data_IF_702363998239
#
_entry.id   IF_702363998239
#
_cell.length_a   1.000
_cell.length_b   1.000
_cell.length_c   1.000
_cell.angle_alpha   90.00
_cell.angle_beta   90.00
_cell.angle_gamma   90.00
#
_symmetry.space_group_name_H-M   'P 1'
#
loop_
_entity.id
_entity.type
_entity.pdbx_description
1 polymer ?
#
# COMPACT_ATOMS: atom_id res chain seq x y z
N UNK A 1 -32.67 24.28 -36.67
CA UNK A 1 -33.07 25.42 -37.28
C UNK A 1 -33.19 24.88 -39.09
N UNK A 2 -35.01 24.88 -39.42
CA UNK A 2 -36.07 25.89 -38.76
C UNK A 2 -37.42 25.08 -39.18
N UNK A 3 -38.12 24.63 -38.69
CA UNK A 3 -39.43 23.94 -39.04
C UNK A 3 -40.85 24.84 -38.06
N UNK A 4 -40.67 26.05 -38.29
CA UNK A 4 -41.63 26.93 -37.40
C UNK A 4 -42.37 27.13 -38.66
N UNK A 5 -44.04 26.83 -39.10
CA UNK A 5 -44.61 27.25 -39.80
C UNK A 5 -44.69 29.37 -39.74
N UNK A 6 -44.80 30.00 -40.87
CA UNK A 6 -44.27 31.48 -40.39
C UNK A 6 -45.51 31.83 -39.93
N UNK A 7 -47.10 30.82 -40.31
CA UNK A 7 -48.46 31.33 -40.00
C UNK A 7 -48.91 30.60 -39.10
N UNK A 8 -49.10 30.72 -37.63
CA UNK A 8 -49.80 30.02 -36.61
C UNK A 8 -50.96 30.28 -36.90
N UNK A 9 -52.03 28.48 -36.50
CA UNK A 9 -53.13 28.57 -36.81
C UNK A 9 -53.95 29.56 -35.72
N UNK A 10 -55.30 30.07 -36.11
CA UNK A 10 -55.99 31.50 -35.25
C UNK A 10 -56.48 30.74 -34.54
N UNK A 11 -57.11 29.56 -35.15
CA UNK A 11 -58.24 28.28 -34.45
C UNK A 11 -57.64 27.89 -33.00
N UNK A 12 -58.08 28.56 -31.56
CA UNK A 12 -58.05 27.90 -30.75
C UNK A 12 -57.83 26.39 -30.19
N UNK A 13 -58.59 25.71 -31.10
CA UNK A 13 -58.53 23.92 -31.03
C UNK A 13 -57.42 23.71 -32.01
N UNK A 14 -56.85 24.21 -33.16
CA UNK A 14 -55.71 23.96 -33.96
C UNK A 14 -54.46 24.37 -33.05
N UNK A 15 -54.28 25.79 -32.61
CA UNK A 15 -53.23 25.78 -31.59
C UNK A 15 -53.21 24.42 -30.48
N UNK A 16 -53.98 23.97 -30.17
CA UNK A 16 -53.81 22.94 -28.65
C UNK A 16 -53.69 21.94 -29.33
N UNK A 17 -53.78 21.55 -30.25
CA UNK A 17 -53.07 20.37 -31.20
C UNK A 17 -51.74 20.61 -31.48
N UNK A 18 -51.57 21.99 -31.57
CA UNK A 18 -50.04 21.86 -32.12
C UNK A 18 -49.12 22.20 -31.01
N UNK A 19 -49.63 22.67 -30.55
CA UNK A 19 -48.97 23.11 -28.61
C UNK A 19 -48.44 21.63 -28.23
N UNK A 20 -49.39 20.87 -28.04
CA UNK A 20 -49.38 19.12 -27.43
C UNK A 20 -48.07 18.14 -28.24
N UNK A 21 -48.40 18.61 -29.81
CA UNK A 21 -47.40 17.89 -30.41
C UNK A 21 -46.00 18.21 -29.82
N UNK A 22 -46.00 20.01 -30.19
CA UNK A 22 -44.40 20.44 -29.77
C UNK A 22 -43.80 19.60 -28.46
N UNK A 23 -44.98 19.89 -27.54
CA UNK A 23 -44.85 19.22 -26.15
C UNK A 23 -43.78 17.81 -26.13
N UNK A 24 -44.56 17.03 -26.98
CA UNK A 24 -44.78 15.67 -27.28
C UNK A 24 -42.57 15.85 -27.96
N UNK A 25 -42.61 16.56 -30.05
CA UNK A 25 -41.34 16.76 -29.77
C UNK A 25 -40.41 17.22 -28.73
N UNK A 26 -40.44 18.25 -27.85
CA UNK A 26 -39.41 18.73 -26.57
C UNK A 26 -39.44 17.55 -25.65
N UNK A 27 -40.12 16.01 -25.44
CA UNK A 27 -39.73 15.45 -24.70
C UNK A 27 -38.90 14.72 -25.18
N UNK A 28 -39.37 14.38 -26.46
CA UNK A 28 -38.44 13.30 -27.30
C UNK A 28 -37.32 13.77 -27.25
N UNK A 29 -37.07 15.20 -27.55
CA UNK A 29 -35.58 15.50 -27.72
C UNK A 29 -34.55 15.27 -26.41
N UNK A 30 -35.36 16.18 -25.06
CA UNK A 30 -34.71 15.70 -23.76
C UNK A 30 -34.58 14.32 -23.89
N UNK A 31 -35.39 13.49 -24.09
CA UNK A 31 -34.67 12.07 -23.86
C UNK A 31 -33.68 11.76 -24.69
N UNK A 32 -33.46 11.95 -25.77
CA UNK A 32 -32.38 11.76 -26.93
C UNK A 32 -31.14 12.37 -25.96
N UNK A 33 -31.08 13.37 -25.98
CA UNK A 33 -30.19 14.77 -25.07
C UNK A 33 -29.66 13.94 -24.15
N UNK A 34 -30.03 13.04 -22.87
CA UNK A 34 -29.90 12.12 -22.01
C UNK A 34 -29.49 11.25 -22.25
N UNK A 35 -29.58 10.29 -23.24
CA UNK A 35 -29.26 9.28 -23.37
C UNK A 35 -28.34 9.89 -24.43
N UNK A 36 -27.78 10.99 -25.38
CA UNK A 36 -26.22 11.24 -25.68
C UNK A 36 -25.57 11.84 -24.63
N UNK A 37 -26.02 12.44 -23.27
CA UNK A 37 -25.18 12.93 -22.28
C UNK A 37 -24.36 11.71 -21.71
N UNK A 38 -25.51 10.18 -21.17
CA UNK A 38 -24.98 9.65 -20.98
C UNK A 38 -23.69 8.52 -21.79
N UNK A 39 -24.14 8.69 -22.76
CA UNK A 39 -23.18 8.06 -23.91
C UNK A 39 -21.53 8.62 -23.98
N UNK A 40 -21.57 10.24 -24.06
CA UNK A 40 -20.91 10.70 -24.16
C UNK A 40 -19.98 10.43 -22.68
N UNK A 41 -20.50 10.91 -21.52
CA UNK A 41 -19.92 11.09 -20.26
C UNK A 41 -20.24 9.97 -19.11
N UNK A 42 -20.95 8.77 -19.61
CA UNK A 42 -21.08 7.49 -18.68
C UNK A 42 -19.88 6.99 -18.83
N UNK A 43 -19.18 6.67 -19.86
CA UNK A 43 -17.70 5.77 -19.85
C UNK A 43 -16.44 6.41 -19.39
N UNK A 44 -16.65 7.89 -19.21
CA UNK A 44 -15.85 8.65 -18.74
C UNK A 44 -15.75 9.05 -17.50
N UNK A 45 -16.79 9.51 -16.86
CA UNK A 45 -17.28 9.59 -15.68
C UNK A 45 -16.88 8.31 -14.08
N UNK A 46 -16.31 7.43 -15.02
CA UNK A 46 -15.94 5.70 -14.29
C UNK A 46 -14.50 6.69 -13.92
N UNK A 47 -13.47 7.64 -13.53
CA UNK A 47 -12.43 7.06 -12.93
C UNK A 47 -12.29 7.62 -11.44
N UNK A 48 -12.58 6.40 -11.36
CA UNK A 48 -12.93 6.57 -9.71
C UNK A 48 -11.36 6.81 -9.01
N UNK A 49 -11.31 7.54 -8.13
CA UNK A 49 -10.38 8.38 -7.29
C UNK A 49 -9.93 7.51 -6.74
N UNK A 50 -8.39 6.70 -6.15
CA UNK A 50 -7.85 6.02 -5.92
C UNK A 50 -8.41 5.63 -4.46
N UNK A 51 -9.26 6.77 -3.87
CA UNK A 51 -9.32 6.04 -2.48
C UNK A 51 -10.53 5.68 -2.71
N UNK A 52 -11.63 5.82 -4.01
CA UNK A 52 -12.88 5.28 -3.97
C UNK A 52 -12.99 3.63 -4.53
N UNK A 53 -11.93 3.47 -5.19
CA UNK A 53 -11.14 2.14 -6.11
C UNK A 53 -10.94 1.26 -4.91
N UNK A 54 -10.41 2.04 -3.70
CA UNK A 54 -9.85 0.69 -2.40
C UNK A 54 -10.97 0.59 -1.85
N UNK A 55 -12.44 1.53 -1.68
CA UNK A 55 -13.18 1.78 -0.94
C UNK A 55 -14.14 0.08 -1.77
N UNK A 56 -14.01 0.40 -2.99
CA UNK A 56 -15.06 -0.85 -3.82
C UNK A 56 -13.64 -1.97 -3.65
N UNK A 57 -12.94 -1.96 -3.34
CA UNK A 57 -11.91 -3.40 -3.01
C UNK A 57 -12.34 -3.93 -1.64
N UNK A 58 -12.56 -2.86 -1.04
CA UNK A 58 -13.39 -3.36 0.53
C UNK A 58 -14.35 -3.93 0.74
N UNK A 59 -15.80 -3.45 -0.22
CA UNK A 59 -16.66 -4.04 -0.38
C UNK A 59 -16.72 -5.28 -0.98
N UNK A 60 -15.66 -5.36 -1.73
CA UNK A 60 -15.72 -6.78 -2.21
C UNK A 60 -15.11 -8.12 -1.17
N UNK A 61 -13.77 -7.25 -0.79
CA UNK A 61 -13.37 -8.36 -0.15
C UNK A 61 -14.73 -8.50 1.05
N UNK A 62 -15.26 -7.61 1.55
CA UNK A 62 -16.37 -8.04 2.70
C UNK A 62 -17.58 -9.03 1.95
N UNK A 63 -18.00 -8.68 0.74
CA UNK A 63 -19.01 -9.47 0.19
C UNK A 63 -18.16 -11.19 0.01
N UNK A 64 -17.06 -11.18 -0.51
CA UNK A 64 -16.59 -12.55 -0.30
C UNK A 64 -16.18 -13.44 0.57
N UNK A 65 -15.99 -12.82 1.76
CA UNK A 65 -15.93 -13.27 3.16
C UNK A 65 -17.10 -13.41 3.77
N UNK A 66 -18.11 -12.66 3.01
CA UNK A 66 -19.23 -12.99 3.82
C UNK A 66 -20.13 -14.37 2.77
N UNK A 67 -19.94 -14.42 1.45
CA UNK A 67 -19.88 -15.47 1.40
C UNK A 67 -19.31 -17.13 1.53
N UNK A 68 -18.05 -16.83 1.69
CA UNK A 68 -16.45 -17.74 2.23
C UNK A 68 -17.71 -18.34 3.57
N UNK A 69 -18.23 -17.38 4.55
CA UNK A 69 -18.45 -17.91 5.85
C UNK A 69 -20.02 -18.53 5.73
N UNK A 70 -21.18 -18.11 4.78
CA UNK A 70 -22.17 -18.55 4.38
C UNK A 70 -21.71 -20.29 4.03
N UNK A 71 -20.81 -20.70 2.88
CA UNK A 71 -20.31 -22.24 2.64
C UNK A 71 -20.24 -22.44 3.56
N UNK A 72 -19.19 -21.81 4.67
CA UNK A 72 -18.51 -22.98 5.60
C UNK A 72 -19.39 -23.07 6.38
N UNK A 73 -20.69 -22.41 6.88
CA UNK A 73 -21.85 -22.72 7.71
C UNK A 73 -22.67 -23.95 6.75
N UNK A 74 -22.66 -24.13 5.72
CA UNK A 74 -23.40 -24.91 4.66
C UNK A 74 -22.72 -26.22 4.50
N UNK A 75 -20.98 -26.22 4.61
CA UNK A 75 -20.31 -27.24 4.23
C UNK A 75 -19.38 -27.55 5.60
N UNK A 76 -19.76 -27.80 6.15
CA UNK A 76 -18.25 -28.35 7.63
C UNK A 76 -17.25 -29.01 6.93
N UNK A 77 -16.93 -29.85 5.59
CA UNK A 77 -16.19 -30.32 5.77
C UNK A 77 -15.09 -29.71 4.51
N UNK A 78 -15.50 -28.71 4.36
CA UNK A 78 -15.11 -27.42 3.18
C UNK A 78 -14.25 -26.60 3.73
N UNK A 79 -15.07 -26.54 4.98
CA UNK A 79 -14.41 -25.32 6.03
C UNK A 79 -13.38 -26.48 6.56
N UNK A 80 -13.28 -27.20 7.01
CA UNK A 80 -12.21 -28.36 7.58
C UNK A 80 -11.04 -28.53 6.49
N UNK A 81 -11.38 -28.41 5.23
CA UNK A 81 -10.29 -29.14 4.18
C UNK A 81 -9.59 -27.97 4.16
N UNK A 82 -9.96 -26.20 3.60
CA UNK A 82 -9.78 -25.06 3.67
C UNK A 82 -9.24 -24.75 4.88
N UNK A 83 -9.27 -25.01 5.99
CA UNK A 83 -8.20 -24.98 7.22
C UNK A 83 -7.27 -26.03 7.67
N UNK A 84 -7.32 -27.21 6.89
CA UNK A 84 -6.59 -27.98 6.73
C UNK A 84 -5.23 -28.06 6.04
N UNK A 85 -5.27 -27.15 4.89
CA UNK A 85 -5.10 -26.44 3.51
C UNK A 85 -4.11 -25.28 4.19
N UNK A 86 -4.50 -24.29 4.71
CA UNK A 86 -3.91 -23.02 5.72
C UNK A 86 -3.41 -23.53 6.68
N UNK A 87 -3.38 -24.70 7.45
CA UNK A 87 -2.29 -25.20 8.18
C UNK A 87 -1.01 -25.87 7.64
N UNK A 88 -1.10 -26.50 6.44
CA UNK A 88 0.25 -27.01 5.82
C UNK A 88 0.67 -26.07 5.23
N UNK A 89 -0.13 -25.39 5.09
CA UNK A 89 1.05 -23.50 4.03
C UNK A 89 1.98 -23.04 5.23
N UNK A 90 1.32 -22.98 6.53
CA UNK A 90 1.87 -22.44 7.60
C UNK A 90 3.78 -22.31 7.93
N UNK A 91 4.01 -23.52 7.22
CA UNK A 91 5.67 -24.05 7.69
C UNK A 91 6.50 -23.84 6.36
N UNK A 92 6.29 -23.58 5.24
CA UNK A 92 7.26 -23.30 4.18
C UNK A 92 7.16 -21.51 3.98
N UNK A 93 7.80 -20.86 4.12
CA UNK A 93 7.97 -19.37 3.87
C UNK A 93 8.76 -19.47 2.34
N UNK A 94 8.64 -18.39 1.50
CA UNK A 94 8.99 -18.36 0.10
C UNK A 94 10.20 -18.53 -0.66
N UNK A 95 11.07 -18.93 -1.07
CA UNK A 95 12.47 -19.35 -1.55
C UNK A 95 13.44 -18.23 -1.64
N UNK A 96 12.29 -17.08 -1.90
CA UNK A 96 13.30 -15.81 -2.61
C UNK A 96 13.19 -14.97 -1.51
N UNK A 97 13.20 -14.89 -0.28
CA UNK A 97 13.08 -14.00 1.37
C UNK A 97 14.65 -14.84 1.44
N UNK A 98 15.25 -13.52 1.97
CA UNK A 98 16.93 -13.87 2.82
C UNK A 98 16.56 -14.58 3.74
N UNK A 99 17.54 -15.58 3.82
CA UNK A 99 17.46 -16.60 4.89
C UNK A 99 18.29 -16.17 5.60
N UNK A 100 18.18 -15.94 7.21
CA UNK A 100 19.72 -15.96 8.02
C UNK A 100 19.60 -17.35 8.75
N UNK A 101 20.72 -18.11 9.03
CA UNK A 101 20.14 -19.11 9.75
C UNK A 101 21.15 -18.95 10.99
N UNK A 102 20.79 -18.98 12.30
CA UNK A 102 20.85 -19.30 13.27
C UNK A 102 20.88 -20.77 14.09
N UNK A 103 22.09 -21.07 14.03
CA UNK A 103 22.94 -22.20 15.02
C UNK A 103 22.70 -21.91 16.21
N UNK A 104 22.23 -22.65 16.98
CA UNK A 104 22.04 -22.89 18.46
C UNK A 104 22.86 -24.21 18.73
N UNK A 105 24.13 -24.14 18.86
CA UNK A 105 24.69 -24.88 19.49
C UNK A 105 24.85 -25.37 21.29
N UNK A 106 24.71 -26.50 21.87
CA UNK A 106 24.51 -26.80 22.61
C UNK A 106 26.19 -26.47 23.58
N UNK A 107 25.98 -25.53 25.01
CA UNK A 107 27.01 -25.22 25.90
C UNK A 107 28.27 -26.56 26.28
N UNK A 108 27.92 -27.59 25.45
CA UNK A 108 29.40 -28.50 25.60
C UNK A 108 29.44 -29.51 24.75
N UNK A 109 29.86 -29.31 24.06
CA UNK A 109 30.15 -29.84 22.41
C UNK A 109 31.30 -31.72 23.05
N UNK A 110 31.41 -32.47 24.47
CA UNK A 110 31.97 -33.45 24.81
C UNK A 110 30.83 -34.15 25.34
N UNK A 111 30.88 -35.67 25.36
CA UNK A 111 30.11 -36.23 25.76
C UNK A 111 30.53 -36.48 27.70
N UNK A 112 29.48 -36.39 28.07
CA UNK A 112 29.54 -35.95 29.44
C UNK A 112 29.98 -37.51 30.19
N UNK A 113 30.04 -38.47 29.54
CA UNK A 113 29.93 -40.02 30.05
C UNK A 113 31.95 -40.24 29.80
N UNK A 114 32.38 -39.54 28.34
CA UNK A 114 33.65 -40.39 28.24
C UNK A 114 34.68 -39.13 27.70
N UNK A 115 34.03 -38.00 27.91
CA UNK A 115 34.95 -36.57 27.20
C UNK A 115 35.22 -36.72 25.68
N UNK A 116 34.55 -37.92 25.31
CA UNK A 116 34.63 -37.97 23.39
C UNK A 116 34.09 -36.62 22.43
N UNK A 117 34.46 -36.11 21.77
CA UNK A 117 34.02 -34.88 20.66
C UNK A 117 32.36 -35.72 20.22
N UNK A 118 31.16 -35.02 20.28
CA UNK A 118 30.10 -34.93 19.66
C UNK A 118 30.18 -34.74 18.41
N UNK A 119 29.50 -35.22 17.81
CA UNK A 119 28.97 -34.90 16.08
C UNK A 119 27.67 -34.72 16.04
N UNK A 120 27.51 -34.19 14.96
CA UNK A 120 26.02 -33.68 14.25
C UNK A 120 25.22 -35.28 14.00
N UNK A 121 24.08 -35.59 14.44
CA UNK A 121 23.47 -36.69 13.71
C UNK A 121 22.34 -36.47 13.04
N UNK A 122 21.43 -35.20 13.23
CA UNK A 122 20.63 -34.31 12.57
C UNK A 122 20.43 -33.19 13.28
N UNK A 123 19.38 -32.40 12.60
CA UNK A 123 18.88 -30.97 13.49
C UNK A 123 17.32 -30.55 13.11
N UNK A 124 16.94 -30.12 13.68
CA UNK A 124 15.40 -29.20 13.31
C UNK A 124 15.18 -28.39 12.99
N UNK A 125 14.65 -27.93 11.69
CA UNK A 125 14.52 -26.64 11.15
C UNK A 125 13.31 -26.19 11.07
N UNK A 126 13.43 -24.97 11.82
CA UNK A 126 12.28 -23.94 11.70
C UNK A 126 12.08 -22.29 11.25
N UNK A 127 11.47 -22.23 10.69
CA UNK A 127 11.19 -21.13 9.65
C UNK A 127 10.45 -19.86 10.37
N UNK A 128 11.13 -18.61 10.46
CA UNK A 128 10.26 -17.37 11.16
C UNK A 128 10.23 -16.20 10.23
N UNK A 129 9.44 -15.41 9.92
CA UNK A 129 9.54 -14.13 9.02
C UNK A 129 10.14 -13.20 10.20
N UNK A 130 10.96 -12.50 9.85
CA UNK A 130 11.50 -11.38 10.91
C UNK A 130 11.45 -10.21 10.22
N UNK A 131 11.35 -8.72 10.54
CA UNK A 131 11.23 -7.97 9.79
C UNK A 131 12.54 -6.62 10.76
N UNK A 132 13.27 -6.40 10.00
CA UNK A 132 14.64 -5.50 10.37
C UNK A 132 13.93 -3.76 10.01
N UNK A 133 13.04 -3.23 10.69
CA UNK A 133 13.65 -1.46 10.58
C UNK A 133 14.88 -0.70 10.53
N UNK A 134 15.14 0.14 9.97
CA UNK A 134 15.81 1.11 9.62
C UNK A 134 17.45 0.42 10.53
N UNK A 135 18.51 0.03 9.82
CA UNK A 135 19.79 -0.11 10.57
C UNK A 135 20.29 1.37 10.90
N UNK A 136 20.63 1.52 11.83
CA UNK A 136 21.50 2.86 12.41
C UNK A 136 22.82 2.16 12.60
N UNK A 137 23.71 2.80 11.72
CA UNK A 137 25.38 2.37 11.77
C UNK A 137 26.44 3.89 12.11
N UNK A 138 26.84 3.49 12.67
CA UNK A 138 27.89 4.75 13.53
C UNK A 138 28.87 4.70 12.20
N UNK A 139 29.59 5.86 11.48
CA UNK A 139 30.20 6.14 10.49
C UNK A 139 31.59 6.61 11.10
N UNK A 140 32.65 5.95 11.57
CA UNK A 140 34.22 6.62 11.73
C UNK A 140 35.22 6.75 10.74
N UNK A 141 34.80 8.50 10.50
CA UNK A 141 35.81 8.92 9.46
C UNK A 141 37.08 9.34 10.21
N UNK A 142 37.98 8.37 10.16
CA UNK A 142 39.53 8.45 10.25
C UNK A 142 40.22 9.23 9.66
N UNK A 143 40.70 10.36 9.82
CA UNK A 143 41.43 11.02 9.13
C UNK A 143 43.25 11.17 9.36
N UNK A 144 43.59 9.98 8.93
CA UNK A 144 45.16 10.12 9.49
C UNK A 144 46.12 11.46 9.18
N UNK A 145 46.99 11.57 9.87
CA UNK A 145 47.97 12.70 9.92
C UNK A 145 49.34 11.88 9.19
N UNK A 146 49.72 11.69 8.11
CA UNK A 146 50.98 11.00 7.46
C UNK A 146 52.35 11.39 7.40
N UNK A 147 53.31 11.65 7.54
CA UNK A 147 54.73 12.54 7.65
C UNK A 147 55.59 11.51 7.22
N UNK A 148 56.33 12.49 5.90
CA UNK A 148 57.54 12.29 5.60
C UNK A 148 58.66 11.50 6.43
N UNK A 149 59.06 10.45 6.67
CA UNK A 149 59.94 9.88 7.83
C UNK A 149 62.11 10.59 7.24
N UNK A 150 61.83 11.01 6.39
CA UNK A 150 62.86 11.06 5.56
C UNK A 150 63.27 12.65 5.98
N UNK A 151 62.52 13.54 5.62
CA UNK A 151 62.49 14.98 5.69
C UNK A 151 61.87 15.70 6.86
N UNK A 152 61.18 15.12 7.88
CA UNK A 152 60.29 15.57 9.20
C UNK A 152 59.64 16.54 9.30
N UNK A 153 59.32 17.47 7.90
CA UNK A 153 58.81 18.57 8.03
C UNK A 153 57.85 18.94 7.47
N UNK A 154 57.44 17.77 6.56
CA UNK A 154 55.72 17.72 6.01
C UNK A 154 54.72 16.88 6.88
N UNK A 155 53.60 17.35 6.94
CA UNK A 155 52.71 16.51 7.46
C UNK A 155 51.41 17.29 6.55
N UNK A 156 50.42 15.70 6.38
CA UNK A 156 49.47 15.48 4.94
C UNK A 156 48.59 15.11 5.74
N UNK A 157 47.58 15.75 5.73
CA UNK A 157 46.14 15.65 6.28
C UNK A 157 44.91 15.64 5.01
N UNK A 158 44.18 14.91 4.86
CA UNK A 158 42.84 15.28 4.18
C UNK A 158 41.99 16.06 4.73
N UNK A 159 41.59 17.06 3.64
CA UNK A 159 40.50 18.26 4.70
C UNK A 159 39.14 17.11 5.27
N UNK A 160 38.54 18.15 6.15
CA UNK A 160 37.24 17.49 6.62
C UNK A 160 36.56 17.60 5.28
N UNK A 161 35.55 16.52 5.20
CA UNK A 161 34.40 16.07 4.84
C UNK A 161 33.59 17.56 5.25
N UNK A 162 33.00 18.32 3.97
CA UNK A 162 31.72 19.23 5.10
C UNK A 162 30.29 18.53 5.53
N UNK A 163 29.91 18.87 6.74
CA UNK A 163 28.41 18.28 7.03
C UNK A 163 26.99 19.22 6.91
N UNK A 164 26.15 18.50 6.75
CA UNK A 164 25.05 19.45 6.81
C UNK A 164 24.64 20.49 7.91
N UNK A 165 25.05 19.36 9.30
CA UNK A 165 24.83 20.20 10.24
C UNK A 165 26.06 20.17 10.81
N UNK A 166 26.83 21.25 11.28
CA UNK A 166 28.28 21.47 12.08
C UNK A 166 28.17 21.07 13.24
N UNK A 167 29.18 20.05 13.86
CA UNK A 167 29.36 19.41 15.16
C UNK A 167 28.41 18.73 15.28
N UNK A 168 27.30 18.17 14.44
CA UNK A 168 25.85 17.56 13.89
C UNK A 168 26.60 16.00 14.21
N UNK A 169 25.85 14.95 15.11
CA UNK A 169 26.41 13.81 15.40
C UNK A 169 25.68 13.12 13.70
N UNK A 170 23.81 13.57 13.71
CA UNK A 170 22.96 12.94 12.59
C UNK A 170 24.33 13.15 11.37
N UNK A 171 24.04 12.22 10.12
CA UNK A 171 24.41 12.21 8.87
C UNK A 171 22.94 12.60 8.45
N UNK A 172 23.67 12.93 6.71
CA UNK A 172 22.38 13.57 5.40
C UNK A 172 21.47 12.48 5.62
N UNK A 173 21.58 10.97 5.80
CA UNK A 173 21.06 10.32 5.24
C UNK A 173 19.87 9.95 6.42
N UNK A 174 20.84 10.32 7.95
CA UNK A 174 19.50 9.88 9.10
C UNK A 174 18.65 11.23 9.10
N UNK A 175 18.98 12.29 8.82
CA UNK A 175 18.29 13.69 8.84
C UNK A 175 16.86 13.58 7.89
N UNK A 176 17.00 12.83 7.12
CA UNK A 176 16.06 12.73 5.81
C UNK A 176 15.47 11.42 6.06
N UNK A 177 15.48 10.38 6.60
CA UNK A 177 14.80 9.71 7.28
C UNK A 177 13.79 9.80 8.70
N UNK A 178 14.75 11.00 9.22
CA UNK A 178 13.30 11.14 10.34
C UNK A 178 12.52 11.99 9.71
N UNK A 179 12.93 13.17 8.94
CA UNK A 179 12.11 13.67 7.74
C UNK A 179 10.91 13.32 7.42
N UNK A 180 10.91 12.03 6.76
CA UNK A 180 10.41 10.91 5.91
C UNK A 180 9.52 10.67 6.71
N UNK A 181 10.02 9.72 7.59
CA UNK A 181 9.06 9.05 9.10
C UNK A 181 8.01 9.93 9.33
N UNK A 182 8.55 11.25 9.65
CA UNK A 182 7.33 12.51 10.46
C UNK A 182 6.76 12.87 9.53
N UNK A 183 6.95 12.82 8.13
CA UNK A 183 5.74 13.39 7.53
C UNK A 183 4.77 12.13 7.33
N UNK A 184 5.15 11.08 7.19
CA UNK A 184 4.09 10.19 7.30
C UNK A 184 3.37 10.05 8.11
N UNK A 185 3.51 9.96 9.46
CA UNK A 185 2.90 9.95 10.73
C UNK A 185 1.56 11.37 11.12
N UNK A 186 2.37 12.59 10.48
CA UNK A 186 1.37 13.44 10.11
C UNK A 186 0.45 13.91 9.22
N UNK A 187 0.74 12.83 7.88
CA UNK A 187 -0.42 12.26 6.74
C UNK A 187 -1.62 11.72 7.46
N UNK A 188 -0.80 10.49 8.09
CA UNK A 188 -1.76 9.57 9.07
C UNK A 188 -2.90 10.22 9.93
N UNK A 189 -2.31 10.98 10.83
CA UNK A 189 -3.27 11.84 11.92
C UNK A 189 -3.77 13.06 11.16
N UNK A 190 -3.60 13.26 10.04
CA UNK A 190 -4.79 14.67 9.31
C UNK A 190 -6.05 13.65 8.68
N UNK A 191 -5.75 12.42 8.52
CA UNK A 191 -7.12 11.46 7.57
C UNK A 191 -7.91 10.78 8.99
N UNK A 192 -7.15 10.49 9.98
CA UNK A 192 -7.53 9.98 10.73
C UNK A 192 -8.32 10.69 11.57
N UNK A 193 -7.73 11.96 11.81
CA UNK A 193 -9.51 13.10 12.56
C UNK A 193 -10.67 13.38 11.52
N UNK A 194 -10.53 13.32 10.17
CA UNK A 194 -11.74 13.82 9.37
C UNK A 194 -12.68 12.57 9.52
N UNK A 195 -12.16 11.22 9.76
CA UNK A 195 -13.55 9.83 9.86
C UNK A 195 -14.10 10.11 11.24
N UNK A 196 -13.63 10.58 12.45
CA UNK A 196 -14.00 10.45 13.48
C UNK A 196 -15.31 11.90 13.94
N UNK A 197 -15.40 12.00 12.68
CA UNK A 197 -17.01 13.96 12.86
C UNK A 197 -17.95 13.37 12.07
N UNK A 198 -18.15 11.96 11.48
CA UNK A 198 -19.36 11.41 10.88
C UNK A 198 -19.92 10.56 11.52
N UNK A 199 -20.03 10.58 13.18
CA UNK A 199 -20.83 8.86 13.08
C UNK A 199 -21.65 9.77 14.36
N UNK A 200 -22.40 10.82 14.75
CA UNK A 200 -23.13 11.03 15.69
C UNK A 200 -24.28 12.02 14.68
N UNK A 201 -24.98 11.41 14.06
CA UNK A 201 -26.41 11.30 13.49
C UNK A 201 -27.21 10.25 12.99
#
# INVERSE_FOLDING_TARGET
MSDLPDELPSDPAELRIFAAALLDRCAKLERLLKLAKDAQFGRSSEKLDADQLQLVLEDIDQAVAALEAAEDRANPKTCEKRAAERRANRGQLPEHLPRIVETLLPAATYCPCCEGALFEIGHDESQRLDVVPAQYRVIVTRRPRLACRACHGIVLQHAAPERLIRGGLPTERLVAHVIDAKSIIGICRFTARRRCWRRTE
#
